data_IF_430596112190
#
_entry.id   IF_430596112190
#
_cell.length_a   1.000
_cell.length_b   1.000
_cell.length_c   1.000
_cell.angle_alpha   90.00
_cell.angle_beta   90.00
_cell.angle_gamma   90.00
#
_symmetry.space_group_name_H-M   'P 1'
#
loop_
_entity.id
_entity.type
_entity.pdbx_description
1 polymer ?
#
# COMPACT_ATOMS: atom_id res chain seq x y z
N UNK A 1 -55.39 -4.73 63.43
CA UNK A 1 -57.21 -5.78 63.73
C UNK A 1 -57.53 -5.16 62.38
N UNK A 2 -57.27 -6.45 61.46
CA UNK A 2 -57.95 -6.33 60.34
C UNK A 2 -60.21 -6.97 60.68
N UNK A 3 -61.01 -6.84 59.98
CA UNK A 3 -61.05 -7.48 58.58
C UNK A 3 -61.91 -6.56 57.69
N UNK A 4 -61.91 -6.94 56.32
CA UNK A 4 -62.69 -7.34 55.38
C UNK A 4 -63.45 -5.97 54.87
N UNK A 5 -63.65 -5.79 53.00
CA UNK A 5 -64.00 -6.67 51.96
C UNK A 5 -64.85 -5.87 51.45
N UNK A 6 -64.60 -5.80 50.28
CA UNK A 6 -65.77 -6.22 49.06
C UNK A 6 -65.69 -5.34 47.54
N UNK A 7 -64.66 -6.30 46.60
CA UNK A 7 -64.98 -6.98 45.22
C UNK A 7 -65.64 -5.57 44.39
N UNK A 8 -64.48 -5.69 43.51
CA UNK A 8 -64.96 -5.62 41.84
C UNK A 8 -66.14 -5.22 41.24
N UNK A 9 -66.35 -3.96 40.15
CA UNK A 9 -67.03 -4.08 38.85
C UNK A 9 -66.74 -3.71 38.01
N UNK A 10 -66.00 -3.72 36.80
CA UNK A 10 -65.11 -3.97 35.66
C UNK A 10 -66.57 -2.55 34.90
N UNK A 11 -66.55 -1.54 34.24
CA UNK A 11 -67.41 -0.88 33.18
C UNK A 11 -66.40 0.24 33.03
N UNK A 12 -66.67 0.54 31.31
CA UNK A 12 -65.87 1.25 30.72
C UNK A 12 -66.77 3.11 30.90
N UNK A 13 -65.97 3.90 29.94
CA UNK A 13 -66.36 5.23 29.35
C UNK A 13 -67.63 5.76 29.65
N UNK A 14 -66.90 7.28 29.27
CA UNK A 14 -67.30 8.20 28.81
C UNK A 14 -66.90 9.31 28.94
N UNK A 15 -65.81 9.76 27.84
CA UNK A 15 -65.78 11.30 27.45
C UNK A 15 -66.14 12.66 28.02
N UNK A 16 -65.19 13.38 28.51
CA UNK A 16 -64.84 14.82 28.55
C UNK A 16 -63.73 15.46 27.23
N UNK A 17 -64.16 16.30 26.69
CA UNK A 17 -63.78 16.65 25.27
C UNK A 17 -63.22 17.93 26.11
N UNK A 18 -61.71 17.66 25.59
CA UNK A 18 -60.95 19.31 25.28
C UNK A 18 -60.67 19.45 24.05
N UNK A 19 -61.36 19.80 23.09
CA UNK A 19 -61.80 20.51 21.44
C UNK A 19 -60.11 20.97 21.69
N UNK A 20 -59.19 20.38 21.12
CA UNK A 20 -58.52 21.19 20.33
C UNK A 20 -58.18 20.72 19.01
N UNK A 21 -58.54 21.54 17.81
CA UNK A 21 -59.02 21.83 17.05
C UNK A 21 -58.15 20.98 16.01
N UNK A 22 -57.80 20.00 15.14
CA UNK A 22 -57.01 19.14 14.40
C UNK A 22 -55.89 19.74 13.68
N UNK A 23 -55.94 21.12 13.49
CA UNK A 23 -55.05 21.97 12.40
C UNK A 23 -53.79 22.16 13.07
N UNK A 24 -53.26 21.44 14.10
CA UNK A 24 -52.07 21.89 14.60
C UNK A 24 -50.47 21.05 14.42
N UNK A 25 -50.88 19.65 13.76
CA UNK A 25 -50.04 19.03 13.13
C UNK A 25 -49.83 18.97 12.10
N UNK A 26 -49.37 19.64 11.15
CA UNK A 26 -49.34 19.72 9.99
C UNK A 26 -47.65 19.17 9.57
N UNK A 27 -47.93 17.74 9.07
CA UNK A 27 -46.54 17.18 8.41
C UNK A 27 -45.65 17.75 8.15
N UNK A 28 -45.68 19.15 7.70
CA UNK A 28 -44.95 19.65 6.56
C UNK A 28 -43.88 20.58 7.39
N UNK A 29 -44.93 20.91 8.50
CA UNK A 29 -43.70 21.88 9.56
C UNK A 29 -43.25 20.90 10.43
N UNK A 30 -43.35 19.59 10.56
CA UNK A 30 -42.44 18.45 11.79
C UNK A 30 -41.63 18.28 10.79
N UNK A 31 -41.14 17.80 9.38
CA UNK A 31 -40.44 17.70 8.51
C UNK A 31 -39.41 18.81 8.52
N UNK A 32 -40.40 20.10 7.88
CA UNK A 32 -39.29 21.18 8.03
C UNK A 32 -38.27 21.44 9.26
N UNK A 33 -39.19 21.30 10.58
CA UNK A 33 -38.58 21.66 12.04
C UNK A 33 -37.25 20.42 11.87
N UNK A 34 -37.09 19.42 11.23
CA UNK A 34 -36.48 18.21 11.16
C UNK A 34 -34.87 18.32 10.33
N UNK A 35 -35.62 19.48 8.75
CA UNK A 35 -34.40 19.69 8.26
C UNK A 35 -34.05 20.37 8.70
N UNK A 36 -34.32 21.88 9.33
CA UNK A 36 -33.96 22.88 10.14
C UNK A 36 -33.00 22.12 11.30
N UNK A 37 -33.23 21.05 12.26
CA UNK A 37 -32.43 20.57 13.07
C UNK A 37 -31.30 20.06 12.60
N UNK A 38 -31.22 19.06 11.37
CA UNK A 38 -30.68 18.53 11.01
C UNK A 38 -29.38 18.94 10.16
N UNK A 39 -29.88 20.33 9.57
CA UNK A 39 -28.99 21.17 9.03
C UNK A 39 -28.30 22.11 10.14
N UNK A 40 -28.81 22.56 11.17
CA UNK A 40 -28.29 23.25 12.39
C UNK A 40 -27.28 22.35 12.89
N UNK A 41 -27.34 20.99 12.59
CA UNK A 41 -26.38 19.94 13.37
C UNK A 41 -25.64 19.81 12.43
N UNK A 42 -25.81 19.80 11.25
CA UNK A 42 -24.49 19.56 10.16
C UNK A 42 -24.09 20.47 10.12
N UNK A 43 -24.14 22.00 10.41
CA UNK A 43 -23.01 23.08 10.54
C UNK A 43 -22.43 23.17 11.96
N UNK A 44 -23.11 22.99 13.14
CA UNK A 44 -22.12 22.22 14.07
C UNK A 44 -21.25 21.87 14.45
N UNK A 45 -21.38 20.34 13.35
CA UNK A 45 -20.42 19.56 13.37
C UNK A 45 -19.48 19.60 12.38
N UNK A 46 -19.86 20.28 11.82
CA UNK A 46 -18.73 20.61 10.16
C UNK A 46 -18.20 21.75 10.72
N UNK A 47 -18.48 22.74 11.90
CA UNK A 47 -17.46 23.56 12.44
C UNK A 47 -16.46 23.01 13.47
N UNK A 48 -17.15 22.29 13.75
CA UNK A 48 -15.97 21.31 15.07
C UNK A 48 -14.63 20.77 13.91
N UNK A 49 -15.43 19.73 13.03
CA UNK A 49 -14.41 18.89 12.36
C UNK A 49 -13.53 20.41 11.94
N UNK A 50 -13.81 21.26 11.36
CA UNK A 50 -12.91 22.34 10.85
C UNK A 50 -12.06 22.97 11.93
N UNK A 51 -12.60 23.46 13.43
CA UNK A 51 -11.71 23.80 14.31
C UNK A 51 -10.83 22.46 14.53
N UNK A 52 -11.46 21.17 14.70
CA UNK A 52 -10.27 20.18 15.27
C UNK A 52 -8.82 19.60 13.95
N UNK A 53 -9.32 20.03 12.43
CA UNK A 53 -8.20 19.51 11.74
C UNK A 53 -7.30 20.40 12.09
N UNK A 54 -7.50 22.14 11.97
CA UNK A 54 -6.67 23.13 12.03
C UNK A 54 -5.94 23.23 13.26
N UNK A 55 -6.64 22.46 14.60
CA UNK A 55 -5.79 22.61 15.83
C UNK A 55 -5.10 20.87 15.51
N UNK A 56 -5.22 20.42 14.94
CA UNK A 56 -4.26 19.51 14.55
C UNK A 56 -2.90 19.47 13.38
N UNK A 57 -3.42 20.17 12.72
CA UNK A 57 -2.57 21.11 11.86
C UNK A 57 -1.79 21.97 12.32
N UNK A 58 -1.85 23.04 13.51
CA UNK A 58 -0.38 23.31 14.29
C UNK A 58 0.06 22.75 15.07
N UNK A 59 -0.38 21.47 15.22
CA UNK A 59 0.57 20.25 16.21
C UNK A 59 0.77 19.44 15.06
N UNK A 60 1.54 19.96 13.63
CA UNK A 60 1.83 19.06 12.94
C UNK A 60 1.27 17.66 12.87
N UNK A 61 0.34 17.30 13.52
CA UNK A 61 -0.39 15.84 13.16
C UNK A 61 -1.30 16.24 11.99
N UNK A 62 -0.66 16.41 10.76
CA UNK A 62 -1.29 16.09 9.46
C UNK A 62 -2.04 14.99 9.20
N UNK A 63 -2.12 13.89 9.32
CA UNK A 63 -2.46 13.12 9.03
C UNK A 63 -4.17 13.27 9.77
N UNK A 64 -4.27 13.19 10.75
CA UNK A 64 -5.59 13.33 11.87
C UNK A 64 -6.10 14.09 11.40
N UNK A 65 -5.60 16.00 10.85
CA UNK A 65 -6.17 17.10 10.67
C UNK A 65 -6.75 16.22 9.02
N UNK A 66 -6.19 15.98 8.41
CA UNK A 66 -6.87 15.47 7.36
C UNK A 66 -8.13 14.41 7.13
N UNK A 67 -7.56 13.83 8.25
CA UNK A 67 -8.84 13.07 8.45
C UNK A 67 -10.43 13.82 9.10
N UNK A 68 -9.59 14.90 9.82
CA UNK A 68 -10.98 15.79 10.20
C UNK A 68 -11.33 16.79 9.44
N UNK A 69 -10.82 17.28 8.21
CA UNK A 69 -11.02 18.06 7.19
C UNK A 69 -12.14 17.40 6.34
N UNK A 70 -11.49 15.98 5.96
CA UNK A 70 -12.47 14.79 5.24
C UNK A 70 -13.77 14.92 5.62
N UNK A 71 -14.29 14.27 6.96
CA UNK A 71 -15.44 14.68 7.70
C UNK A 71 -16.09 15.87 7.41
N UNK A 72 -15.56 17.22 7.27
CA UNK A 72 -16.36 18.13 7.27
C UNK A 72 -16.16 18.42 5.88
N UNK A 73 -15.59 17.91 4.67
CA UNK A 73 -16.20 18.59 3.38
C UNK A 73 -16.75 17.29 3.03
N UNK A 74 -17.45 15.82 3.70
CA UNK A 74 -18.50 15.08 3.44
C UNK A 74 -19.94 15.78 4.14
N UNK A 75 -19.79 16.36 4.95
CA UNK A 75 -21.13 17.36 5.92
C UNK A 75 -21.17 18.33 4.53
N UNK A 76 -20.22 19.19 3.92
CA UNK A 76 -20.77 20.37 2.76
C UNK A 76 -19.58 19.77 1.90
N UNK A 77 -20.83 18.96 0.80
CA UNK A 77 -19.71 18.43 -0.36
C UNK A 77 -19.54 20.00 -1.45
N UNK A 78 -18.49 20.02 -1.89
CA UNK A 78 -17.94 21.57 -2.39
C UNK A 78 -17.66 22.87 -1.59
N UNK A 79 -17.69 22.41 -0.44
CA UNK A 79 -16.81 23.78 0.13
C UNK A 79 -15.33 24.30 0.13
N UNK A 80 -15.33 25.28 -0.19
CA UNK A 80 -13.80 25.68 -0.57
C UNK A 80 -13.09 25.78 0.54
N UNK A 81 -13.37 26.21 1.76
CA UNK A 81 -12.86 25.97 3.02
C UNK A 81 -11.81 24.41 3.35
N UNK A 82 -12.86 23.49 3.47
CA UNK A 82 -12.72 21.94 3.71
C UNK A 82 -11.78 21.65 2.38
N UNK A 83 -11.86 21.90 0.97
CA UNK A 83 -11.03 21.54 0.04
C UNK A 83 -9.53 22.12 0.04
N UNK A 84 -9.51 23.65 0.77
CA UNK A 84 -7.95 24.30 0.48
C UNK A 84 -7.53 23.64 2.26
N UNK A 85 -8.16 23.63 2.89
CA UNK A 85 -7.44 22.79 4.49
C UNK A 85 -6.71 21.03 3.99
N UNK A 86 -7.53 20.66 3.57
CA UNK A 86 -6.91 18.95 2.81
C UNK A 86 -5.94 19.52 1.96
N UNK A 87 -6.22 20.29 0.95
CA UNK A 87 -5.27 20.78 -0.23
C UNK A 87 -3.87 20.87 0.82
N UNK A 88 -3.51 21.58 1.60
CA UNK A 88 -2.75 22.34 2.45
C UNK A 88 -1.96 21.08 3.32
N UNK A 89 -2.80 20.41 3.97
CA UNK A 89 -2.37 19.79 5.06
C UNK A 89 -1.60 18.17 4.07
N UNK A 90 -2.55 17.95 3.01
CA UNK A 90 -1.51 16.88 1.99
C UNK A 90 -0.47 17.43 1.52
N UNK A 91 -0.38 18.79 1.03
CA UNK A 91 0.96 19.20 0.77
C UNK A 91 2.37 19.16 2.46
N UNK A 92 1.42 19.36 3.39
CA UNK A 92 2.32 19.37 4.25
C UNK A 92 2.85 17.69 4.57
N UNK A 93 1.98 17.29 3.94
CA UNK A 93 2.38 15.14 4.67
C UNK A 93 3.25 14.87 3.39
N UNK A 94 2.83 15.45 2.37
CA UNK A 94 4.12 14.98 1.24
C UNK A 94 5.05 15.71 1.45
N UNK A 95 5.68 16.70 1.91
CA UNK A 95 6.69 17.08 1.99
C UNK A 95 7.41 16.62 2.97
N UNK A 96 6.51 16.15 3.90
CA UNK A 96 7.47 15.64 5.23
C UNK A 96 7.73 13.39 4.96
N UNK A 97 6.85 13.36 3.88
CA UNK A 97 6.88 12.18 3.84
C UNK A 97 8.14 11.57 2.71
N UNK A 98 9.32 11.23 2.95
CA UNK A 98 10.41 10.97 1.95
C UNK A 98 10.11 9.13 1.89
N UNK A 99 9.98 8.79 1.52
CA UNK A 99 10.51 7.07 1.47
C UNK A 99 12.01 6.49 0.69
N UNK A 100 12.22 6.34 1.94
CA UNK A 100 13.41 6.15 1.95
C UNK A 100 13.71 4.38 2.61
N UNK A 101 14.19 3.91 1.90
CA UNK A 101 15.09 2.46 2.52
C UNK A 101 16.03 2.56 3.27
N UNK A 102 16.03 2.10 4.58
CA UNK A 102 17.25 1.87 5.29
C UNK A 102 17.61 0.17 5.42
N UNK A 103 18.62 0.30 4.62
CA UNK A 103 18.95 -0.76 4.93
C UNK A 103 19.79 -0.92 6.43
N UNK A 104 19.18 -2.68 7.27
CA UNK A 104 19.55 -3.42 8.20
C UNK A 104 21.07 -3.78 9.01
N UNK A 105 21.64 -3.50 7.71
CA UNK A 105 22.87 -3.48 7.48
C UNK A 105 23.77 -2.88 6.81
N UNK A 106 24.82 -2.22 6.87
CA UNK A 106 25.42 -1.42 6.17
C UNK A 106 25.59 -2.67 5.27
N UNK A 107 25.04 -2.57 3.85
CA UNK A 107 25.69 -3.41 2.37
C UNK A 107 25.61 -2.30 1.40
N UNK A 108 27.02 -2.74 0.40
CA UNK A 108 27.24 -1.97 -0.95
C UNK A 108 25.42 -2.10 -1.85
N UNK A 109 25.76 -1.11 -2.35
CA UNK A 109 23.88 -0.79 -3.12
C UNK A 109 24.06 -1.56 -4.35
N UNK A 110 22.57 -1.33 -5.29
CA UNK A 110 22.32 -2.06 -6.37
C UNK A 110 23.29 -2.71 -7.35
N UNK A 111 23.74 -3.43 -6.88
CA UNK A 111 25.19 -4.45 -7.49
C UNK A 111 24.50 -5.80 -7.47
N UNK A 112 23.93 -6.08 -8.92
CA UNK A 112 23.75 -7.01 -9.73
C UNK A 112 23.66 -6.99 -11.09
N UNK A 113 24.35 -5.90 -11.63
CA UNK A 113 24.26 -6.33 -13.53
C UNK A 113 25.89 -5.77 -13.94
N UNK A 114 26.80 -6.96 -13.85
CA UNK A 114 27.85 -6.54 -15.15
C UNK A 114 27.44 -5.73 -15.73
N UNK A 115 28.43 -4.33 -15.80
CA UNK A 115 27.87 -3.20 -16.81
C UNK A 115 27.79 -3.81 -18.26
N UNK A 116 26.90 -3.91 -18.60
CA UNK A 116 26.34 -4.58 -20.02
C UNK A 116 25.70 -5.56 -20.25
N UNK A 117 25.19 -6.02 -18.70
CA UNK A 117 23.38 -6.96 -19.02
C UNK A 117 22.60 -6.40 -19.10
N UNK A 118 21.46 -6.96 -20.02
CA UNK A 118 19.90 -6.93 -20.48
C UNK A 118 19.09 -6.73 -19.64
N UNK A 119 19.25 -7.01 -18.11
CA UNK A 119 18.48 -6.97 -17.22
C UNK A 119 18.66 -6.41 -15.83
N UNK A 120 18.35 -6.15 -15.13
CA UNK A 120 18.05 -5.34 -13.65
C UNK A 120 17.44 -6.11 -12.88
N UNK A 121 18.49 -6.37 -11.56
CA UNK A 121 17.39 -7.01 -10.32
C UNK A 121 16.90 -5.73 -9.35
N UNK A 122 15.86 -5.33 -9.57
CA UNK A 122 15.85 -4.50 -8.22
C UNK A 122 15.45 -4.55 -7.12
N UNK A 123 16.63 -4.54 -6.53
CA UNK A 123 17.03 -5.04 -5.43
C UNK A 123 18.19 -4.23 -4.50
N UNK A 124 18.35 -3.91 -3.28
CA UNK A 124 19.19 -2.99 -2.77
C UNK A 124 20.31 -3.58 -2.84
N UNK A 125 21.06 -4.71 -2.92
CA UNK A 125 22.45 -5.25 -3.34
C UNK A 125 22.00 -6.99 -2.94
N UNK A 126 23.18 -7.37 -3.13
CA UNK A 126 23.50 -8.82 -3.01
C UNK A 126 23.87 -9.75 -2.52
N UNK A 127 24.75 -8.59 -1.65
CA UNK A 127 25.50 -9.72 -0.48
C UNK A 127 25.19 -9.88 0.55
N UNK A 128 24.42 -9.43 1.09
CA UNK A 128 23.09 -9.85 2.16
C UNK A 128 21.68 -10.58 1.57
N UNK A 129 20.98 -11.30 2.33
CA UNK A 129 20.04 -11.35 2.27
C UNK A 129 18.66 -10.64 2.54
N UNK A 130 17.91 -10.19 1.51
CA UNK A 130 17.21 -9.34 1.61
C UNK A 130 16.31 -9.99 2.66
N UNK A 131 15.12 -9.05 3.70
CA UNK A 131 14.06 -9.71 4.88
C UNK A 131 12.98 -9.40 4.00
N UNK A 132 12.33 -10.35 4.29
CA UNK A 132 10.59 -10.78 3.80
C UNK A 132 10.11 -11.03 4.88
N UNK A 133 8.68 -10.47 5.31
CA UNK A 133 7.82 -11.14 6.41
C UNK A 133 6.80 -12.33 5.37
N UNK A 134 7.13 -12.14 4.26
CA UNK A 134 5.95 -12.71 3.16
C UNK A 134 6.16 -14.19 3.11
N UNK A 135 5.17 -15.34 3.31
CA UNK A 135 5.45 -16.45 2.81
C UNK A 135 5.48 -16.67 1.45
N UNK A 136 4.72 -16.26 0.46
CA UNK A 136 5.20 -15.88 -1.14
C UNK A 136 5.49 -14.50 -1.31
N UNK A 137 6.92 -14.13 -1.80
CA UNK A 137 7.49 -13.23 -1.77
C UNK A 137 7.43 -12.22 -3.12
N UNK A 138 7.32 -11.37 -3.94
CA UNK A 138 7.09 -11.23 -5.37
C UNK A 138 9.08 -10.51 -5.64
N UNK A 139 9.49 -10.96 -6.97
CA UNK A 139 10.92 -10.59 -6.92
C UNK A 139 10.41 -9.39 -8.36
N UNK A 140 11.40 -8.39 -8.36
CA UNK A 140 11.14 -7.39 -9.35
C UNK A 140 12.10 -7.22 -10.19
N UNK A 141 12.57 -7.42 -11.55
CA UNK A 141 13.51 -6.88 -12.63
C UNK A 141 13.14 -5.96 -13.26
N UNK A 142 13.88 -5.22 -13.96
CA UNK A 142 13.84 -4.23 -15.13
C UNK A 142 14.67 -4.81 -16.23
N UNK A 143 13.15 -5.16 -17.16
CA UNK A 143 14.19 -5.39 -19.05
C UNK A 143 14.42 -4.70 -19.57
N UNK A 144 16.03 -4.49 -19.94
CA UNK A 144 16.45 -3.22 -20.93
C UNK A 144 16.24 -3.55 -22.09
N UNK A 145 15.94 -2.39 -22.92
CA UNK A 145 16.16 -2.38 -24.47
C UNK A 145 17.04 -3.54 -25.11
N UNK A 146 17.90 -3.46 -24.38
CA UNK A 146 19.25 -4.18 -25.29
C UNK A 146 18.97 -5.70 -25.77
N UNK A 147 18.61 -6.38 -24.62
CA UNK A 147 17.59 -7.80 -24.53
C UNK A 147 16.36 -7.78 -25.60
N UNK A 148 15.32 -7.06 -25.98
CA UNK A 148 13.99 -7.08 -26.70
C UNK A 148 14.34 -7.75 -27.45
N UNK A 149 13.55 -8.60 -28.04
CA UNK A 149 13.08 -9.44 -29.07
C UNK A 149 14.61 -10.94 -29.76
N UNK A 150 15.55 -10.60 -28.64
CA UNK A 150 16.59 -11.10 -28.80
C UNK A 150 16.76 -12.69 -27.88
N UNK A 151 15.74 -12.36 -26.71
CA UNK A 151 15.34 -13.65 -25.29
C UNK A 151 15.01 -14.94 -26.12
N UNK A 152 15.42 -16.01 -26.23
CA UNK A 152 14.53 -16.85 -26.77
C UNK A 152 13.41 -17.32 -25.06
N UNK A 153 14.44 -17.62 -23.90
CA UNK A 153 13.89 -17.51 -22.15
C UNK A 153 14.13 -17.08 -21.15
N UNK A 154 13.31 -16.69 -20.25
CA UNK A 154 13.71 -15.72 -18.77
C UNK A 154 13.29 -17.32 -18.23
N UNK A 155 14.18 -17.56 -16.94
CA UNK A 155 13.89 -18.84 -16.33
C UNK A 155 14.25 -18.10 -14.59
N UNK A 156 13.48 -18.35 -14.01
CA UNK A 156 13.66 -18.26 -12.30
C UNK A 156 13.70 -19.78 -11.37
N UNK A 157 14.69 -19.47 -10.72
CA UNK A 157 14.62 -20.71 -9.55
C UNK A 157 15.01 -20.28 -8.37
N UNK A 158 14.17 -20.71 -7.46
CA UNK A 158 14.02 -20.35 -6.15
C UNK A 158 15.11 -21.68 -5.09
N UNK A 159 15.93 -21.69 -4.68
CA UNK A 159 16.09 -22.80 -3.71
C UNK A 159 16.06 -22.19 -1.96
N UNK A 160 16.13 -23.46 -1.23
CA UNK A 160 16.03 -23.31 0.48
C UNK A 160 17.74 -23.77 0.47
N UNK A 161 18.59 -23.09 1.41
CA UNK A 161 19.78 -22.81 1.58
C UNK A 161 19.68 -23.18 3.05
N UNK A 162 20.75 -24.88 3.10
CA UNK A 162 20.77 -25.37 4.22
C UNK A 162 22.63 -25.65 4.50
N UNK A 163 23.00 -25.13 5.23
CA UNK A 163 24.47 -25.12 4.97
C UNK A 163 25.56 -24.71 4.04
N UNK A 164 25.61 -25.85 3.64
CA UNK A 164 26.54 -25.88 1.85
C UNK A 164 25.65 -27.11 1.13
N UNK A 165 24.12 -26.82 1.55
CA UNK A 165 23.45 -27.56 0.50
C UNK A 165 22.04 -26.54 -0.15
N UNK A 166 21.69 -26.56 -1.22
CA UNK A 166 20.86 -25.94 -1.31
C UNK A 166 19.82 -26.81 -2.37
N UNK A 167 18.81 -26.78 -1.94
CA UNK A 167 17.24 -27.69 -2.15
C UNK A 167 16.45 -26.75 -3.10
N UNK A 168 16.25 -27.58 -4.45
CA UNK A 168 15.14 -26.83 -5.02
C UNK A 168 13.92 -26.42 -4.93
N UNK A 169 13.04 -25.38 -4.51
CA UNK A 169 12.05 -25.24 -3.96
C UNK A 169 10.57 -25.26 -5.33
N UNK A 170 11.41 -24.32 -6.46
CA UNK A 170 10.24 -23.44 -7.18
C UNK A 170 11.06 -23.63 -8.53
N UNK A 171 10.54 -23.47 -9.27
CA UNK A 171 11.29 -22.79 -11.50
C UNK A 171 9.80 -22.65 -12.00
N UNK A 172 10.39 -22.03 -12.82
CA UNK A 172 9.35 -21.56 -13.74
C UNK A 172 10.02 -20.76 -14.66
N UNK A 173 9.54 -20.95 -15.90
CA UNK A 173 9.78 -20.29 -17.45
C UNK A 173 8.89 -18.83 -17.73
N UNK A 174 9.46 -18.18 -17.95
CA UNK A 174 8.26 -16.61 -18.30
C UNK A 174 8.43 -16.50 -19.67
N UNK A 175 7.48 -16.08 -20.64
CA UNK A 175 7.95 -15.62 -21.77
C UNK A 175 8.51 -14.47 -21.94
N UNK A 176 9.65 -14.18 -22.81
CA UNK A 176 9.66 -13.27 -22.87
C UNK A 176 9.57 -11.65 -23.21
N UNK A 177 9.35 -10.78 -22.82
CA UNK A 177 8.85 -9.56 -22.87
C UNK A 177 9.32 -9.16 -24.51
N UNK A 178 8.34 -8.01 -24.39
CA UNK A 178 8.91 -7.42 -26.36
C UNK A 178 9.31 -6.26 -26.08
N UNK A 179 8.66 -5.17 -24.71
CA UNK A 179 8.72 -4.04 -24.14
C UNK A 179 9.58 -3.39 -23.19
N UNK A 180 10.44 -2.42 -23.14
CA UNK A 180 11.12 -2.15 -21.90
C UNK A 180 10.42 -1.69 -20.95
N UNK A 181 10.38 -2.25 -19.85
CA UNK A 181 9.87 -2.21 -18.33
C UNK A 181 10.06 -2.99 -17.22
N UNK A 182 9.32 -2.92 -16.13
CA UNK A 182 9.49 -3.82 -15.19
C UNK A 182 8.74 -4.75 -14.74
N UNK A 183 8.89 -6.21 -14.60
CA UNK A 183 8.41 -7.21 -14.47
C UNK A 183 8.47 -7.95 -13.23
N UNK A 184 7.47 -8.45 -12.76
CA UNK A 184 7.77 -9.40 -11.72
C UNK A 184 7.26 -10.51 -11.93
N UNK A 185 7.50 -11.55 -10.33
CA UNK A 185 7.32 -12.69 -10.44
C UNK A 185 7.22 -13.08 -9.02
N UNK A 186 5.83 -13.60 -9.01
CA UNK A 186 5.75 -14.14 -7.71
C UNK A 186 5.58 -15.56 -7.49
N UNK A 187 6.25 -15.80 -6.32
CA UNK A 187 5.87 -17.51 -6.16
C UNK A 187 4.44 -17.78 -5.93
N UNK A 188 3.79 -18.91 -6.23
CA UNK A 188 2.41 -19.32 -6.42
C UNK A 188 2.56 -19.82 -4.63
N UNK A 189 1.41 -20.11 -4.33
CA UNK A 189 1.01 -20.35 -2.77
C UNK A 189 0.88 -21.29 -2.94
N UNK A 190 0.63 -22.58 -3.86
CA UNK A 190 0.19 -23.86 -4.20
C UNK A 190 1.87 -24.63 -4.35
N UNK A 191 3.01 -23.97 -4.61
CA UNK A 191 4.18 -24.33 -5.32
C UNK A 191 5.23 -24.20 -4.44
N UNK A 192 5.56 -23.18 -3.35
CA UNK A 192 6.70 -23.48 -2.50
C UNK A 192 5.99 -22.35 -1.81
N UNK A 193 6.16 -22.22 -0.58
CA UNK A 193 6.31 -21.00 0.68
C UNK A 193 7.76 -20.88 1.27
N UNK A 194 7.94 -19.98 1.94
CA UNK A 194 9.10 -19.09 2.71
C UNK A 194 8.80 -19.84 4.23
N UNK A 195 9.40 -20.58 5.16
CA UNK A 195 9.47 -20.79 6.38
C UNK A 195 10.14 -19.30 7.03
N UNK A 196 9.74 -19.60 8.11
CA UNK A 196 10.06 -18.48 9.24
C UNK A 196 11.86 -18.66 9.51
N UNK A 197 12.37 -17.84 9.18
CA UNK A 197 13.98 -18.09 10.18
C UNK A 197 15.07 -18.99 8.95
N UNK A 198 14.50 -19.45 7.67
CA UNK A 198 15.08 -19.84 6.62
C UNK A 198 15.30 -18.67 5.65
N UNK A 199 16.74 -18.88 5.18
CA UNK A 199 17.42 -18.43 4.11
C UNK A 199 17.45 -19.39 2.25
N UNK A 200 17.35 -18.35 1.68
CA UNK A 200 16.65 -18.44 0.23
C UNK A 200 17.54 -18.09 -0.66
N UNK A 201 18.19 -18.51 -1.71
CA UNK A 201 18.77 -18.33 -2.87
C UNK A 201 17.92 -18.33 -4.26
N UNK A 202 17.90 -17.24 -5.03
CA UNK A 202 17.24 -17.51 -6.23
C UNK A 202 17.95 -16.75 -7.44
N UNK A 203 17.51 -17.19 -8.80
CA UNK A 203 18.35 -16.57 -9.96
C UNK A 203 17.28 -16.56 -10.96
N UNK A 204 17.53 -15.60 -11.73
CA UNK A 204 16.74 -15.09 -12.74
C UNK A 204 17.56 -14.98 -13.97
N UNK A 205 17.60 -16.28 -15.03
CA UNK A 205 18.66 -16.25 -15.63
C UNK A 205 17.57 -16.15 -17.39
N UNK A 206 18.72 -15.45 -18.22
CA UNK A 206 18.16 -15.16 -19.60
C UNK A 206 19.24 -15.74 -20.41
N UNK A 207 18.05 -16.44 -21.58
CA UNK A 207 18.64 -17.23 -21.93
C UNK A 207 18.76 -16.72 -23.35
N UNK A 208 19.56 -16.49 -24.57
CA UNK A 208 19.71 -16.03 -25.88
C UNK A 208 19.58 -17.26 -26.53
N UNK A 209 19.04 -17.37 -27.62
CA UNK A 209 19.26 -18.48 -28.98
C UNK A 209 20.90 -18.49 -28.88
N UNK A 210 21.31 -19.47 -29.33
CA UNK A 210 22.80 -20.13 -29.58
C UNK A 210 23.50 -19.27 -30.47
N UNK A 211 22.67 -18.76 -32.13
CA UNK A 211 22.98 -18.10 -33.28
C UNK A 211 23.61 -17.17 -33.07
N UNK A 212 22.93 -16.32 -31.97
CA UNK A 212 23.31 -14.56 -32.12
C UNK A 212 24.62 -14.62 -30.96
N UNK A 213 25.31 -15.70 -31.02
CA UNK A 213 26.59 -15.19 -30.29
C UNK A 213 26.68 -14.42 -28.74
N UNK A 214 25.89 -14.29 -28.37
CA UNK A 214 25.75 -13.09 -27.03
C UNK A 214 25.23 -14.61 -25.36
N UNK A 215 26.17 -14.28 -24.89
CA UNK A 215 26.67 -15.56 -23.58
C UNK A 215 24.70 -14.77 -22.82
N UNK A 216 24.54 -15.96 -22.60
CA UNK A 216 23.39 -16.17 -21.57
C UNK A 216 23.99 -15.46 -19.95
N UNK A 217 22.84 -14.47 -19.33
CA UNK A 217 22.94 -13.48 -18.16
C UNK A 217 21.96 -14.34 -17.22
N UNK A 218 22.94 -14.01 -15.99
CA UNK A 218 22.30 -14.59 -14.65
C UNK A 218 22.31 -13.79 -13.42
N UNK A 219 21.03 -13.36 -13.19
CA UNK A 219 20.75 -12.43 -11.89
C UNK A 219 20.69 -13.55 -10.74
N UNK A 220 21.53 -13.23 -9.38
CA UNK A 220 21.47 -13.88 -8.61
C UNK A 220 20.85 -13.13 -7.41
N UNK A 221 20.14 -13.68 -6.20
CA UNK A 221 20.00 -12.75 -5.09
C UNK A 221 19.81 -14.04 -4.22
N UNK A 222 19.77 -13.50 -2.72
CA UNK A 222 19.03 -13.73 -1.34
C UNK A 222 18.18 -13.26 -0.73
N UNK A 223 17.12 -14.31 -0.11
CA UNK A 223 16.23 -13.62 0.59
C UNK A 223 15.72 -14.57 1.99
N UNK A 224 15.48 -13.90 3.19
CA UNK A 224 15.27 -14.60 4.43
C UNK A 224 13.72 -14.08 4.78
N UNK A 225 13.00 -15.30 5.15
CA UNK A 225 11.92 -14.92 5.76
C UNK A 225 12.08 -14.93 7.66
N UNK A 226 11.85 -13.92 7.48
CA UNK A 226 11.95 -13.14 9.69
C UNK A 226 10.20 -13.05 9.74
N UNK A 227 10.25 -13.16 10.99
CA UNK A 227 9.37 -12.75 11.77
C UNK A 227 9.55 -11.82 12.63
N UNK A 228 9.11 -10.79 12.80
CA UNK A 228 9.17 -9.66 14.16
C UNK A 228 8.16 -8.87 14.37
N UNK A 229 7.43 -9.38 15.74
CA UNK A 229 6.18 -9.35 16.54
C UNK A 229 6.10 -7.62 16.21
N UNK A 230 7.03 -6.86 16.74
CA UNK A 230 7.01 -5.22 16.79
C UNK A 230 6.37 -4.35 15.48
N UNK A 231 7.28 -5.20 14.29
CA UNK A 231 6.88 -4.62 13.14
C UNK A 231 5.59 -5.01 12.62
N UNK A 232 5.12 -6.06 12.94
CA UNK A 232 3.66 -6.95 12.98
C UNK A 232 2.76 -6.03 13.02
N UNK A 233 2.94 -5.42 14.42
CA UNK A 233 1.94 -4.82 15.24
C UNK A 233 1.82 -3.52 14.79
N UNK A 234 3.12 -3.16 14.28
CA UNK A 234 3.09 -1.62 13.92
C UNK A 234 2.14 -1.67 12.51
N UNK A 235 2.43 -2.78 11.51
CA UNK A 235 1.76 -2.93 10.05
C UNK A 235 0.51 -2.84 10.64
N UNK A 236 -0.28 -4.05 10.94
CA UNK A 236 -1.36 -3.94 11.70
C UNK A 236 -2.10 -3.05 11.94
N UNK A 237 -1.41 -1.44 12.66
CA UNK A 237 -2.36 -0.77 13.38
C UNK A 237 -2.30 0.52 11.98
N UNK A 238 -1.74 0.23 10.59
CA UNK A 238 -2.16 1.26 9.83
C UNK A 238 -3.25 0.99 8.93
N UNK A 239 -3.57 1.62 8.33
CA UNK A 239 -4.94 1.77 7.53
C UNK A 239 -4.31 1.90 6.39
N UNK A 240 -3.62 2.48 6.02
CA UNK A 240 -3.24 3.12 4.71
C UNK A 240 -1.69 1.98 4.02
N UNK A 241 -2.10 0.97 2.91
CA UNK A 241 -0.94 0.95 2.70
C UNK A 241 0.32 0.97 2.53
N UNK A 242 0.31 2.75 1.62
CA UNK A 242 1.12 3.64 1.69
C UNK A 242 2.37 3.55 3.34
N UNK A 243 1.23 3.53 4.21
CA UNK A 243 2.18 3.96 5.82
C UNK A 243 2.57 2.52 6.14
N UNK A 244 2.21 1.36 5.50
CA UNK A 244 2.43 -0.23 5.62
C UNK A 244 4.47 0.14 4.70
N UNK A 245 4.28 0.42 3.61
CA UNK A 245 5.62 0.52 2.73
C UNK A 245 6.39 1.07 3.48
N UNK A 246 6.14 2.29 3.96
CA UNK A 246 7.04 3.40 4.70
C UNK A 246 7.57 2.39 5.64
N UNK A 247 6.93 1.88 6.65
CA UNK A 247 7.18 1.09 7.60
C UNK A 247 8.22 -0.37 7.52
N UNK A 248 8.21 -0.91 6.88
CA UNK A 248 8.68 -1.73 6.04
C UNK A 248 10.23 -1.10 5.36
N UNK A 249 9.96 0.07 4.80
CA UNK A 249 11.09 0.62 4.13
C UNK A 249 12.44 0.63 4.92
N UNK A 250 12.19 1.36 6.33
CA UNK A 250 12.82 1.66 7.54
C UNK A 250 13.06 0.32 7.98
N UNK A 251 12.60 -0.57 8.08
CA UNK A 251 13.01 -1.68 8.87
C UNK A 251 13.67 -2.21 7.92
N UNK A 252 13.85 -2.11 6.81
CA UNK A 252 14.93 -2.90 5.73
C UNK A 252 14.62 -4.51 4.88
N UNK A 253 12.83 -3.99 4.84
CA UNK A 253 11.89 -4.80 4.66
C UNK A 253 12.17 -4.37 2.73
N UNK A 254 12.40 -4.37 2.04
CA UNK A 254 12.29 -4.01 0.74
C UNK A 254 11.92 -4.54 0.01
N UNK A 255 11.83 -5.89 -0.45
CA UNK A 255 10.71 -6.79 -1.38
C UNK A 255 8.99 -6.19 -0.54
N UNK A 256 8.82 -6.37 0.64
CA UNK A 256 7.73 -6.13 0.60
C UNK A 256 7.08 -4.44 0.85
N UNK A 257 8.19 -3.50 1.10
CA UNK A 257 8.11 -1.86 0.76
C UNK A 257 7.74 -1.74 -0.88
N UNK A 258 8.83 -2.60 -1.73
CA UNK A 258 8.61 -2.12 -3.21
C UNK A 258 7.42 -2.74 -3.42
N UNK A 259 7.24 -3.86 -3.17
CA UNK A 259 5.88 -4.40 -3.29
C UNK A 259 4.42 -3.75 -3.56
N UNK A 260 4.32 -3.37 -2.04
CA UNK A 260 3.10 -2.34 -2.05
C UNK A 260 3.18 -1.47 -2.57
N UNK A 261 4.36 -0.46 -2.91
CA UNK A 261 4.39 0.58 -3.73
C UNK A 261 3.97 0.38 -5.07
N UNK A 262 4.67 -0.99 -5.69
CA UNK A 262 4.40 -1.31 -7.08
C UNK A 262 2.84 -1.53 -7.22
N UNK A 263 2.10 -2.23 -6.45
CA UNK A 263 1.05 -2.56 -6.40
C UNK A 263 0.05 -1.32 -6.45
N UNK A 264 0.00 -0.77 -5.96
CA UNK A 264 -0.26 0.71 -5.44
C UNK A 264 -0.50 1.46 -6.77
N UNK A 265 0.92 1.46 -7.41
CA UNK A 265 1.08 2.07 -8.59
C UNK A 265 0.26 1.29 -9.94
N UNK A 266 -0.17 0.13 -9.97
CA UNK A 266 -0.44 -0.31 -10.72
C UNK A 266 -2.50 -0.27 -10.69
N UNK A 267 -2.84 -0.03 -9.80
CA UNK A 267 -4.09 0.23 -8.93
C UNK A 267 -4.44 1.18 -9.34
N UNK A 268 -3.33 2.38 -9.08
CA UNK A 268 -3.55 3.94 -9.29
C UNK A 268 -2.64 4.69 -10.42
N UNK A 269 -2.64 4.40 -11.58
CA UNK A 269 -1.33 5.13 -12.22
C UNK A 269 -1.49 6.78 -12.16
N UNK A 270 -2.64 6.82 -11.70
CA UNK A 270 -2.47 8.37 -11.65
C UNK A 270 -2.41 9.04 -10.13
N UNK A 271 -2.09 8.38 -9.52
CA UNK A 271 -1.78 8.65 -7.85
C UNK A 271 -0.57 9.40 -7.90
N UNK A 272 -0.50 11.08 -7.52
CA UNK A 272 1.05 11.49 -7.99
C UNK A 272 1.72 11.19 -6.70
N UNK A 273 0.88 10.61 -5.47
CA UNK A 273 1.82 10.83 -4.08
C UNK A 273 2.48 8.84 -3.74
N UNK A 274 1.66 7.94 -4.91
CA UNK A 274 2.37 6.49 -5.19
C UNK A 274 3.12 7.05 -6.32
N UNK A 275 3.26 7.69 -6.81
CA UNK A 275 4.42 8.31 -8.31
C UNK A 275 5.44 8.59 -7.23
N UNK A 276 5.38 9.58 -6.83
CA UNK A 276 6.08 10.11 -5.69
C UNK A 276 7.08 9.47 -4.76
N UNK A 277 6.10 8.52 -4.13
CA UNK A 277 6.76 7.82 -3.19
C UNK A 277 7.20 6.32 -3.52
N UNK A 278 7.56 6.37 -5.15
CA UNK A 278 7.74 5.36 -5.70
C UNK A 278 9.06 5.67 -6.45
N UNK A 279 9.22 6.48 -6.69
CA UNK A 279 10.56 7.13 -7.23
C UNK A 279 11.79 7.69 -6.40
N UNK A 280 10.67 8.10 -5.20
CA UNK A 280 11.93 8.45 -3.97
C UNK A 280 12.32 7.09 -3.05
N UNK A 281 11.62 5.69 -3.45
CA UNK A 281 12.04 4.67 -2.83
C UNK A 281 13.62 3.82 -3.73
N UNK A 282 12.89 4.11 -4.72
CA UNK A 282 13.95 3.34 -6.21
C UNK A 282 15.39 4.79 -5.88
N UNK A 283 14.99 5.75 -5.84
CA UNK A 283 16.84 6.35 -5.56
C UNK A 283 17.16 6.50 -4.46
N UNK A 284 16.74 6.09 -3.15
CA UNK A 284 16.96 5.75 -1.83
C UNK A 284 18.00 4.93 -1.92
N UNK A 285 18.22 3.32 -3.14
CA UNK A 285 18.77 2.46 -3.11
C UNK A 285 20.06 2.79 -4.17
N UNK A 286 19.78 4.05 -4.50
CA UNK A 286 20.92 4.39 -5.87
C UNK A 286 22.15 4.79 -5.56
N UNK A 287 23.04 4.07 -6.19
CA UNK A 287 24.48 5.10 -5.53
C UNK A 287 24.55 6.29 -6.17
N UNK A 288 25.53 6.80 -5.19
CA UNK A 288 26.41 8.41 -6.30
C UNK A 288 26.31 7.96 -7.26
N UNK A 289 25.84 8.50 -8.59
CA UNK A 289 26.30 8.41 -9.88
C UNK A 289 25.13 6.95 -10.50
N UNK A 290 24.35 6.57 -9.84
CA UNK A 290 23.40 5.64 -10.20
C UNK A 290 22.53 5.82 -10.11
N UNK A 291 21.92 7.42 -9.54
CA UNK A 291 20.36 8.46 -9.30
C UNK A 291 20.18 8.80 -10.66
N UNK A 292 21.12 8.65 -12.04
CA UNK A 292 20.05 8.43 -13.35
C UNK A 292 19.73 7.16 -13.78
N UNK A 293 19.94 6.22 -13.56
CA UNK A 293 19.28 4.82 -13.67
C UNK A 293 17.86 4.89 -12.40
N UNK A 294 18.08 5.27 -11.33
CA UNK A 294 16.48 5.12 -10.50
C UNK A 294 15.85 6.41 -10.99
N UNK A 295 16.23 7.45 -11.62
CA UNK A 295 15.21 8.16 -12.00
C UNK A 295 14.65 7.55 -13.44
N UNK A 296 15.27 6.92 -14.26
CA UNK A 296 15.11 6.17 -15.36
C UNK A 296 14.37 5.53 -15.16
N UNK A 297 14.36 4.67 -13.84
CA UNK A 297 13.46 3.26 -13.69
C UNK A 297 12.29 3.71 -12.69
N UNK A 298 12.10 4.99 -12.35
CA UNK A 298 11.18 5.01 -11.83
C UNK A 298 9.95 5.88 -13.04
N UNK A 299 10.46 6.01 -13.97
CA UNK A 299 9.45 6.23 -15.18
C UNK A 299 9.09 5.31 -16.11
N UNK A 300 9.73 4.20 -15.74
CA UNK A 300 9.89 2.81 -16.69
C UNK A 300 7.89 2.41 -16.11
N UNK A 301 7.17 1.87 -17.40
CA UNK A 301 5.85 1.05 -16.75
C UNK A 301 6.32 0.11 -16.27
N UNK A 302 5.26 -0.35 -15.45
CA UNK A 302 5.36 -1.85 -14.58
C UNK A 302 4.41 -2.96 -15.88
N UNK A 303 5.21 -3.59 -16.28
CA UNK A 303 4.42 -4.64 -17.30
C UNK A 303 3.97 -5.78 -16.75
N UNK A 304 3.84 -6.11 -15.50
CA UNK A 304 3.06 -7.09 -14.92
C UNK A 304 1.64 -6.46 -14.31
N UNK A 305 1.66 -4.84 -14.35
CA UNK A 305 0.23 -4.53 -13.78
C UNK A 305 -0.73 -5.22 -14.41
N UNK A 306 -1.57 -6.03 -14.09
CA UNK A 306 -2.60 -6.76 -14.52
C UNK A 306 -2.29 -8.61 -14.84
N UNK A 307 -1.58 -8.60 -14.78
CA UNK A 307 -0.72 -10.07 -14.72
C UNK A 307 -1.12 -11.07 -13.16
N UNK A 308 -2.64 -11.04 -12.75
CA UNK A 308 -2.90 -12.03 -12.18
C UNK A 308 -1.75 -13.46 -12.62
N UNK A 309 -0.95 -13.91 -12.51
CA UNK A 309 -0.08 -15.12 -13.63
C UNK A 309 -0.74 -16.31 -12.71
N UNK A 310 -1.63 -16.63 -13.48
CA UNK A 310 -2.12 -18.04 -13.33
C UNK A 310 -0.99 -19.08 -13.47
#
# INVERSE_FOLDING_TARGET
>A
MYPKKLRFLTGCLLTALVYLPPDFLNPTKVLAADQVVVKAQNSGQYTQYMSRGYELTRRRNYRQALSYFQQALQIRPGDRYATTAIRNVTGYIQRRRVMVYVPNKPGRTLTGSTRGGGIIALIPGNEEAQLTTAENPKFWFYMKPESLGKVKELKFVLREVDGKRAKHLYETTLTPVRQEGIVSLTVPVDKASLTIGKKYTWTFDIIYPNDLGVPNEKLEGKIQRVQNEDLTNQIQQKTQPLDQAMIYAREGFWDNALSIVADLRCQRPNDTQVQSDWEALLQSVGQEGQEKLAEKLAKQPILSCGASQN
#
